data_IF_224304661254
#
_entry.id   IF_224304661254
#
_cell.length_a   1.000
_cell.length_b   1.000
_cell.length_c   1.000
_cell.angle_alpha   90.00
_cell.angle_beta   90.00
_cell.angle_gamma   90.00
#
_symmetry.space_group_name_H-M   'P 1'
#
loop_
_entity.id
_entity.type
_entity.pdbx_description
1 polymer ?
#
# COMPACT_ATOMS: atom_id res chain seq x y z
N UNK A 1 -14.24 -19.84 26.23
CA UNK A 1 -15.91 -19.03 26.00
C UNK A 1 -15.43 -17.56 25.62
N UNK A 2 -14.77 -16.83 26.29
CA UNK A 2 -14.56 -15.27 25.72
C UNK A 2 -13.34 -15.08 24.72
N UNK A 3 -12.58 -15.87 24.63
CA UNK A 3 -11.50 -16.42 23.48
C UNK A 3 -11.51 -16.49 22.18
N UNK A 4 -12.97 -17.63 22.28
CA UNK A 4 -14.08 -18.07 21.23
C UNK A 4 -14.79 -16.81 20.29
N UNK A 5 -15.26 -16.17 21.14
CA UNK A 5 -15.99 -14.99 20.95
C UNK A 5 -15.03 -14.19 19.93
N UNK A 6 -14.08 -13.16 20.68
CA UNK A 6 -13.04 -13.06 19.48
C UNK A 6 -13.05 -13.60 18.03
N UNK A 7 -12.26 -15.09 18.36
CA UNK A 7 -12.12 -15.28 17.08
C UNK A 7 -13.10 -15.97 15.99
N UNK A 8 -14.39 -15.85 16.27
CA UNK A 8 -15.24 -15.99 15.46
C UNK A 8 -15.28 -14.35 14.80
N UNK A 9 -15.18 -13.61 15.35
CA UNK A 9 -15.17 -12.27 14.84
C UNK A 9 -14.22 -11.74 13.81
N UNK A 10 -13.31 -13.08 13.60
CA UNK A 10 -12.68 -12.76 12.14
C UNK A 10 -12.38 -14.43 11.76
N UNK A 11 -13.29 -15.17 10.81
CA UNK A 11 -13.70 -16.34 11.03
C UNK A 11 -12.76 -16.44 9.48
N UNK A 12 -12.77 -15.48 8.56
CA UNK A 12 -12.60 -16.26 7.62
C UNK A 12 -11.16 -15.50 6.49
N UNK A 13 -10.74 -15.69 5.71
CA UNK A 13 -9.86 -14.92 5.48
C UNK A 13 -10.34 -13.84 4.46
N UNK A 14 -11.56 -13.35 3.92
CA UNK A 14 -12.15 -12.75 3.48
C UNK A 14 -12.29 -11.43 4.01
N UNK A 15 -12.98 -11.60 5.75
CA UNK A 15 -13.28 -10.78 6.66
C UNK A 15 -11.66 -10.43 6.94
N UNK A 16 -11.06 -11.18 7.54
CA UNK A 16 -9.15 -10.33 7.58
C UNK A 16 -9.04 -9.74 6.55
N UNK A 17 -8.83 -9.69 5.40
CA UNK A 17 -8.96 -9.30 4.45
C UNK A 17 -9.42 -8.01 3.95
N UNK A 18 -10.07 -7.63 4.39
CA UNK A 18 -11.71 -6.60 4.30
C UNK A 18 -11.01 -5.40 5.93
N UNK A 19 -11.02 -6.39 6.47
CA UNK A 19 -10.35 -5.78 8.26
C UNK A 19 -8.83 -5.13 7.90
N UNK A 20 -7.99 -5.87 7.64
CA UNK A 20 -7.03 -5.25 7.24
C UNK A 20 -6.73 -4.07 5.28
N UNK A 21 -7.91 -4.14 4.90
CA UNK A 21 -7.68 -2.93 3.75
C UNK A 21 -8.58 -1.64 4.26
N UNK A 22 -9.36 -1.96 5.25
CA UNK A 22 -10.05 -1.05 6.56
C UNK A 22 -8.78 0.04 7.11
N UNK A 23 -8.05 -0.67 7.51
CA UNK A 23 -7.02 -0.33 8.27
C UNK A 23 -5.47 0.39 7.54
N UNK A 24 -5.60 -0.13 6.06
CA UNK A 24 -4.42 0.04 5.33
C UNK A 24 -4.39 1.99 4.99
N UNK A 25 -5.21 2.64 4.77
CA UNK A 25 -5.25 3.83 4.84
C UNK A 25 -4.31 4.60 5.83
N UNK A 26 -4.22 4.06 6.89
CA UNK A 26 -3.42 4.57 8.02
C UNK A 26 -1.92 3.97 7.73
N UNK A 27 -1.76 3.03 7.88
CA UNK A 27 -0.72 2.08 7.11
C UNK A 27 0.13 2.84 5.92
N UNK A 28 -0.96 3.22 5.14
CA UNK A 28 -0.22 3.83 3.92
C UNK A 28 0.31 5.37 4.43
N UNK A 29 -0.30 6.29 5.17
CA UNK A 29 0.26 7.28 6.07
C UNK A 29 1.13 7.06 6.44
N UNK A 30 1.61 6.12 7.39
CA UNK A 30 2.59 5.81 7.98
C UNK A 30 4.12 5.24 6.86
N UNK A 31 3.58 4.72 6.04
CA UNK A 31 4.52 4.73 4.60
C UNK A 31 5.26 5.82 4.13
N UNK A 32 4.58 7.08 3.76
CA UNK A 32 4.43 8.26 3.49
C UNK A 32 5.03 9.14 4.37
N UNK A 33 4.84 9.22 5.87
CA UNK A 33 5.46 9.72 6.84
C UNK A 33 7.26 9.25 7.15
N UNK A 34 7.38 7.87 6.32
CA UNK A 34 8.35 6.80 6.86
C UNK A 34 9.42 7.55 5.60
N UNK A 35 9.26 7.36 4.41
CA UNK A 35 9.83 7.71 3.35
C UNK A 35 10.06 9.06 3.41
N UNK A 36 9.50 10.00 3.84
CA UNK A 36 9.31 11.68 3.91
C UNK A 36 10.84 11.86 4.99
N UNK A 37 10.88 11.26 5.92
CA UNK A 37 11.45 11.16 6.63
C UNK A 37 13.09 10.56 6.76
N UNK A 38 13.19 9.68 5.81
CA UNK A 38 14.02 9.04 5.61
C UNK A 38 14.84 9.59 4.82
N UNK A 39 14.05 10.41 3.10
CA UNK A 39 14.75 11.46 2.81
C UNK A 39 15.50 12.72 3.01
N UNK A 40 14.14 12.69 4.28
CA UNK A 40 15.12 14.09 5.05
C UNK A 40 17.02 13.92 5.72
N UNK A 41 16.50 12.93 6.14
CA UNK A 41 17.45 12.40 7.29
C UNK A 41 18.96 11.84 5.75
N UNK A 42 19.13 11.10 5.06
CA UNK A 42 19.50 10.99 3.89
C UNK A 42 20.30 12.37 3.45
N UNK A 43 20.02 13.78 3.46
CA UNK A 43 20.48 14.78 3.11
C UNK A 43 21.43 15.30 4.39
N UNK A 44 21.00 14.92 5.74
CA UNK A 44 21.78 15.37 7.27
C UNK A 44 22.81 13.99 7.49
N UNK A 45 22.19 12.91 7.72
CA UNK A 45 23.16 11.77 8.17
C UNK A 45 22.71 10.50 7.18
N UNK A 46 23.54 10.64 6.36
CA UNK A 46 23.56 9.29 5.22
C UNK A 46 23.20 7.88 5.85
N UNK A 47 24.65 7.45 6.78
CA UNK A 47 24.98 6.08 7.25
C UNK A 47 23.42 5.87 8.05
N UNK A 48 23.00 6.92 8.77
CA UNK A 48 21.66 6.94 9.59
C UNK A 48 20.52 7.04 8.90
N UNK A 49 20.02 7.04 7.68
CA UNK A 49 19.44 6.60 7.03
C UNK A 49 19.07 5.83 6.74
N UNK A 50 20.50 5.33 5.67
CA UNK A 50 20.29 3.78 5.30
C UNK A 50 20.02 2.70 6.02
N UNK A 51 20.09 3.01 7.40
CA UNK A 51 19.86 2.19 8.75
C UNK A 51 18.07 1.89 8.41
N UNK A 52 17.70 2.73 8.70
CA UNK A 52 16.46 3.23 8.71
C UNK A 52 15.37 2.57 7.30
N UNK A 53 16.19 2.70 5.89
CA UNK A 53 15.63 2.61 4.71
C UNK A 53 15.17 0.78 4.58
N UNK A 54 15.86 0.42 5.13
CA UNK A 54 15.72 -1.28 4.90
C UNK A 54 14.22 -1.56 5.61
N UNK A 55 14.11 -1.38 6.59
CA UNK A 55 12.55 -1.68 7.59
C UNK A 55 11.73 -0.64 6.45
N UNK A 56 11.90 0.39 5.76
CA UNK A 56 10.98 0.95 5.10
C UNK A 56 10.77 0.33 3.48
N UNK A 57 11.52 -0.58 2.86
CA UNK A 57 11.18 -1.09 1.81
C UNK A 57 10.92 -2.56 2.37
N UNK A 58 10.94 -3.09 3.44
CA UNK A 58 10.30 -4.18 4.07
C UNK A 58 9.11 -3.98 4.07
N UNK A 59 8.79 -2.42 4.43
CA UNK A 59 7.46 -3.01 4.49
C UNK A 59 6.62 -2.02 3.23
N UNK A 60 6.80 -1.46 2.18
CA UNK A 60 6.44 -1.38 0.92
C UNK A 60 6.32 -2.41 0.30
N UNK A 61 7.31 -3.78 0.57
CA UNK A 61 7.06 -5.07 -0.29
C UNK A 61 6.07 -5.45 0.58
N UNK A 62 6.10 -5.79 1.62
CA UNK A 62 4.23 -5.98 2.41
C UNK A 62 3.21 -6.05 1.87
N UNK A 63 3.19 -4.56 1.69
CA UNK A 63 2.37 -3.55 1.11
C UNK A 63 1.73 -3.79 -0.38
N UNK A 64 2.75 -3.81 -0.77
CA UNK A 64 2.15 -4.42 -2.26
C UNK A 64 2.16 -6.40 -2.30
N UNK A 65 2.71 -6.58 -1.39
CA UNK A 65 2.20 -8.29 -1.37
C UNK A 65 0.69 -8.43 -0.78
N UNK A 66 0.38 -7.57 0.03
CA UNK A 66 -1.15 -7.70 0.43
C UNK A 66 -2.20 -6.96 -0.55
N UNK A 67 -1.56 -5.82 -1.04
CA UNK A 67 -2.58 -5.55 -2.33
C UNK A 67 -2.72 -6.76 -3.67
N UNK A 68 -1.53 -7.80 -3.95
CA UNK A 68 -2.05 -8.17 -4.93
C UNK A 68 -2.97 -9.50 -4.16
N UNK A 69 -2.01 -9.90 -3.07
CA UNK A 69 -3.01 -11.20 -2.68
C UNK A 69 -4.68 -10.89 -2.56
N UNK A 70 -5.14 -9.37 -1.91
CA UNK A 70 -6.36 -8.95 -1.96
C UNK A 70 -7.55 -8.59 -3.06
N UNK A 71 -6.24 -8.17 -3.90
CA UNK A 71 -7.18 -8.27 -5.56
C UNK A 71 -7.17 -10.06 -5.92
N UNK A 72 -6.17 -10.55 -5.64
CA UNK A 72 -6.11 -11.99 -6.35
C UNK A 72 -7.21 -12.73 -5.84
N UNK A 73 -7.50 -12.58 -4.30
CA UNK A 73 -8.51 -12.99 -3.22
C UNK A 73 -9.89 -12.64 -3.77
N UNK A 74 -9.77 -11.51 -4.27
CA UNK A 74 -11.51 -11.11 -4.75
C UNK A 74 -11.99 -10.74 -6.26
N UNK A 75 -11.14 -11.19 -6.84
CA UNK A 75 -10.89 -11.48 -8.58
C UNK A 75 -11.17 -9.76 -9.09
N UNK A 76 -10.38 -8.77 -8.07
CA UNK A 76 -10.35 -7.27 -8.69
C UNK A 76 -10.06 -6.81 -9.50
N UNK A 77 -10.36 -6.43 -10.86
CA UNK A 77 -9.82 -5.81 -12.20
C UNK A 77 -9.45 -4.59 -11.57
N UNK A 78 -8.06 -3.99 -11.67
CA UNK A 78 -6.92 -3.18 -11.13
C UNK A 78 -8.03 -1.92 -11.90
N UNK A 79 -8.13 -1.86 -13.31
CA UNK A 79 -8.63 -0.60 -14.46
C UNK A 79 -9.73 -0.49 -13.96
N UNK A 80 -11.05 -1.22 -13.54
CA UNK A 80 -11.65 -0.71 -12.95
C UNK A 80 -12.20 -0.22 -11.78
N UNK A 81 -10.76 0.10 -10.83
CA UNK A 81 -10.63 0.52 -9.82
C UNK A 81 -10.13 2.13 -10.02
N UNK A 82 -11.26 3.27 -10.81
CA UNK A 82 -9.92 3.90 -11.52
C UNK A 82 -11.29 5.69 -11.17
N UNK A 83 -10.40 6.60 -10.86
CA UNK A 83 -11.14 7.86 -10.67
C UNK A 83 -11.00 8.91 -12.42
N UNK A 84 -11.13 10.20 -12.09
CA UNK A 84 -10.84 10.91 -13.33
C UNK A 84 -9.12 11.06 -13.39
N UNK A 85 -8.19 10.62 -12.44
CA UNK A 85 -6.71 10.84 -12.58
C UNK A 85 -6.09 9.83 -12.76
N UNK A 86 -6.73 8.28 -12.78
CA UNK A 86 -6.33 7.37 -13.54
C UNK A 86 -6.69 6.31 -12.61
N UNK A 87 -6.21 4.97 -12.48
CA UNK A 87 -6.52 3.39 -12.07
C UNK A 87 -5.62 3.02 -10.93
N UNK A 88 -6.11 2.04 -10.25
CA UNK A 88 -5.49 1.34 -9.91
C UNK A 88 -4.24 1.15 -10.02
N UNK A 89 -4.43 0.08 -11.23
CA UNK A 89 -3.37 -0.67 -12.19
C UNK A 89 -1.77 0.41 -12.48
N UNK A 90 -2.70 1.48 -13.09
CA UNK A 90 -1.69 2.58 -12.99
C UNK A 90 -0.50 3.19 -11.90
N UNK A 91 -1.40 3.22 -10.72
CA UNK A 91 -1.17 3.75 -9.39
C UNK A 91 0.04 2.60 -9.14
N UNK A 92 -0.67 1.56 -8.97
CA UNK A 92 0.24 0.26 -8.57
C UNK A 92 1.71 -0.05 -9.45
N UNK A 93 1.75 -0.13 -10.85
CA UNK A 93 3.07 -0.01 -11.48
C UNK A 93 3.41 1.16 -11.32
N UNK A 94 3.46 2.57 -11.02
CA UNK A 94 4.30 3.82 -10.33
C UNK A 94 4.87 3.29 -8.85
N UNK A 95 4.29 2.62 -8.32
CA UNK A 95 4.40 2.23 -6.92
C UNK A 95 5.83 0.72 -7.31
N UNK A 96 5.65 -0.24 -7.97
CA UNK A 96 6.73 -0.58 -7.92
C UNK A 96 7.78 0.00 -8.54
N UNK A 97 7.66 0.59 -9.76
CA UNK A 97 8.89 1.15 -10.69
C UNK A 97 9.76 2.16 -9.10
N UNK A 98 8.64 2.86 -8.50
CA UNK A 98 9.69 3.29 -7.17
C UNK A 98 10.34 2.21 -6.79
N UNK A 99 9.84 1.63 -6.23
CA UNK A 99 10.66 0.35 -5.42
C UNK A 99 11.78 0.06 -6.25
N UNK A 100 11.53 -0.31 -7.62
CA UNK A 100 12.80 -0.92 -8.17
C UNK A 100 13.75 0.14 -8.14
N UNK A 101 13.56 1.54 -8.47
CA UNK A 101 14.22 2.65 -8.64
C UNK A 101 15.15 2.80 -7.31
N UNK A 102 14.87 2.77 -6.19
CA UNK A 102 14.68 2.73 -4.80
C UNK A 102 16.26 1.61 -5.14
N UNK A 103 16.22 0.65 -5.36
CA UNK A 103 17.02 -0.44 -5.24
C UNK A 103 18.20 -0.03 -6.34
N UNK A 104 18.13 0.50 -7.15
CA UNK A 104 19.18 1.00 -8.40
C UNK A 104 19.86 1.49 -7.90
N UNK A 105 18.99 2.93 -7.04
CA UNK A 105 19.83 4.09 -6.60
C UNK A 105 20.62 3.86 -5.72
N UNK A 106 20.42 2.79 -4.66
CA UNK A 106 20.90 1.90 -4.01
C UNK A 106 22.34 1.30 -4.38
N UNK A 107 22.12 0.65 -5.11
CA UNK A 107 23.54 0.05 -6.18
C UNK A 107 24.29 0.68 -6.49
N UNK A 108 23.92 2.04 -7.40
CA UNK A 108 24.72 2.62 -7.86
C UNK A 108 25.46 3.88 -6.74
N UNK A 109 24.82 3.77 -5.83
CA UNK A 109 25.33 4.58 -4.66
C UNK A 109 24.63 6.18 -4.75
N UNK A 110 23.36 6.34 -5.61
CA UNK A 110 23.32 8.13 -5.83
C UNK A 110 22.31 8.57 -5.13
N UNK A 111 22.58 8.80 -3.53
CA UNK A 111 22.45 9.47 -2.82
C UNK A 111 21.40 10.52 -2.94
N UNK A 112 21.69 11.46 -3.86
CA UNK A 112 21.14 12.74 -4.05
C UNK A 112 19.64 12.14 -4.87
N UNK A 113 19.76 11.24 -5.58
CA UNK A 113 18.75 10.60 -6.22
C UNK A 113 17.65 10.10 -5.73
N UNK A 114 18.39 8.74 -4.44
CA UNK A 114 17.17 8.73 -3.74
C UNK A 114 16.90 9.29 -2.86
N UNK A 115 17.07 10.07 -2.18
CA UNK A 115 16.71 11.31 -1.45
C UNK A 115 15.46 11.83 -2.18
N UNK A 116 15.76 12.58 -3.26
CA UNK A 116 14.61 12.73 -4.17
C UNK A 116 13.29 11.79 -3.93
N UNK A 117 13.98 10.69 -4.35
CA UNK A 117 12.91 9.78 -4.70
C UNK A 117 11.82 9.68 -3.37
N UNK A 118 12.68 9.36 -2.35
CA UNK A 118 11.87 9.31 -0.88
C UNK A 118 10.91 10.62 -0.41
N UNK A 119 11.28 11.34 -1.11
CA UNK A 119 10.71 13.05 -0.61
C UNK A 119 9.52 13.19 -1.80
N UNK A 120 9.69 12.65 -2.62
CA UNK A 120 8.92 13.15 -3.82
C UNK A 120 7.91 12.19 -4.51
N UNK A 121 8.47 11.01 -5.38
CA UNK A 121 7.93 10.90 -5.97
C UNK A 121 7.26 9.32 -5.19
N UNK A 122 7.87 8.96 -4.00
CA UNK A 122 7.43 7.97 -3.56
C UNK A 122 6.17 8.25 -2.47
N UNK A 123 6.37 9.03 -2.25
CA UNK A 123 5.27 9.59 -1.33
C UNK A 123 3.59 9.73 -1.92
N UNK A 124 4.06 10.93 -3.24
CA UNK A 124 2.80 10.99 -4.65
C UNK A 124 2.38 9.57 -5.06
N UNK A 125 3.00 8.78 -5.14
CA UNK A 125 2.53 7.25 -5.94
C UNK A 125 1.35 7.16 -4.70
N UNK A 126 2.16 6.79 -2.97
CA UNK A 126 1.88 6.63 -2.03
C UNK A 126 0.18 7.24 -1.64
N UNK A 127 0.74 8.25 -1.83
CA UNK A 127 -0.77 9.53 -1.58
C UNK A 127 -1.83 8.64 -2.93
N UNK A 128 -1.67 8.58 -4.27
CA UNK A 128 -2.91 8.06 -4.97
C UNK A 128 -3.36 6.80 -4.74
N UNK A 129 -2.51 5.82 -4.57
CA UNK A 129 -3.57 4.47 -4.31
C UNK A 129 -4.06 4.95 -2.90
N UNK A 130 -3.60 5.71 -1.60
CA UNK A 130 -4.62 5.84 -0.75
C UNK A 130 -5.72 6.19 -1.06
N UNK A 131 -5.76 7.29 -2.22
CA UNK A 131 -7.14 8.23 -2.51
C UNK A 131 -8.10 7.18 -3.22
N UNK A 132 -7.73 6.03 -3.96
CA UNK A 132 -8.05 4.81 -4.33
C UNK A 132 -8.93 4.09 -3.35
N UNK A 133 -8.30 3.62 -2.37
CA UNK A 133 -9.03 2.50 -1.34
C UNK A 133 -10.10 2.92 -1.23
N UNK A 134 -10.94 4.00 -0.87
CA UNK A 134 -12.07 3.67 -0.76
C UNK A 134 -13.11 2.96 -2.29
N UNK A 135 -12.65 3.26 -3.02
CA UNK A 135 -13.44 2.82 -4.63
C UNK A 135 -12.81 1.07 -4.56
N UNK A 136 -11.81 1.10 -4.57
CA UNK A 136 -11.65 -0.45 -3.53
C UNK A 136 -12.70 -1.17 -2.91
N UNK A 137 -12.37 -0.48 -1.98
CA UNK A 137 -13.25 -0.88 -0.69
C UNK A 137 -15.02 -1.18 -1.14
N UNK A 138 -15.34 -0.07 -2.12
CA UNK A 138 -16.82 -0.39 -2.78
C UNK A 138 -16.90 -1.29 -3.78
N UNK A 139 -15.97 -1.67 -4.38
CA UNK A 139 -15.73 -2.53 -5.34
C UNK A 139 -16.11 -3.74 -5.01
N UNK A 140 -15.28 -4.42 -3.72
CA UNK A 140 -15.14 -5.37 -2.98
C UNK A 140 -16.89 -5.58 -2.06
N UNK A 141 -17.37 -4.55 -1.63
CA UNK A 141 -18.58 -4.52 -1.03
C UNK A 141 -19.78 -4.89 -2.08
N UNK A 142 -20.05 -4.44 -3.07
CA UNK A 142 -20.94 -4.46 -4.09
C UNK A 142 -20.94 -6.19 -5.10
N UNK A 143 -19.59 -6.53 -5.12
CA UNK A 143 -19.35 -8.00 -5.88
C UNK A 143 -19.57 -8.90 -4.67
N UNK A 144 -19.33 -9.18 -3.64
CA UNK A 144 -19.19 -9.62 -2.44
C UNK A 144 -19.80 -9.97 -1.46
N UNK A 145 -20.79 -8.55 -1.49
CA UNK A 145 -21.18 -8.15 0.42
C UNK A 145 -22.94 -7.83 -0.34
N UNK A 146 -22.82 -7.04 -1.22
CA UNK A 146 -24.43 -6.77 -1.51
C UNK A 146 -25.10 -7.65 -2.28
N UNK A 147 -24.66 -8.72 -2.58
CA UNK A 147 -25.36 -9.86 -3.21
C UNK A 147 -26.94 -10.37 -2.03
N UNK A 148 -25.99 -10.60 -1.43
CA UNK A 148 -26.93 -10.86 0.12
C UNK A 148 -28.23 -10.50 0.66
N UNK A 149 -27.94 -8.85 0.34
CA UNK A 149 -28.99 -7.69 1.01
C UNK A 149 -30.35 -7.90 -0.40
N UNK A 150 -29.73 -8.60 -1.62
CA UNK A 150 -30.53 -8.45 -2.71
C UNK A 150 -31.82 -9.44 -2.84
N UNK A 151 -30.99 -10.62 -2.12
CA UNK A 151 -31.96 -11.80 -2.09
C UNK A 151 -33.38 -11.14 -1.31
N UNK A 152 -33.27 -10.43 -0.22
CA UNK A 152 -34.21 -9.89 0.73
C UNK A 152 -35.14 -9.03 0.09
#
# INVERSE_FOLDING_TARGET
>A
MIANAKTTEIESIEELSVYSLDHSHEGIELLINDSRKCGKDMRIDTRMALDTLLPLTNALHDFDSFEHSLCSLFEVDRKMICDNYGSLETAMDSFRTCMITVEQHLESKNIISLALLLLTKLPSTLERIQSLLPLLRHYIDEKYIQPETKHN
#
